data_IF_004833062086
#
_entry.id   IF_004833062086
#
_cell.length_a   1.000
_cell.length_b   1.000
_cell.length_c   1.000
_cell.angle_alpha   90.00
_cell.angle_beta   90.00
_cell.angle_gamma   90.00
#
_symmetry.space_group_name_H-M   'P 1'
#
loop_
_entity.id
_entity.type
_entity.pdbx_description
1 polymer ?
#
# COMPACT_ATOMS: atom_id res chain seq x y z
N UNK A 1 23.81 -7.50 12.71
CA UNK A 1 22.94 -6.93 13.34
C UNK A 1 22.12 -6.39 11.75
N UNK A 2 21.46 -6.89 11.01
CA UNK A 2 20.44 -6.91 9.91
C UNK A 2 19.33 -5.93 10.44
N UNK A 3 19.22 -4.41 9.72
CA UNK A 3 18.66 -3.49 10.17
C UNK A 3 17.14 -3.64 9.96
N UNK A 4 15.88 -4.63 9.83
CA UNK A 4 15.12 -4.76 9.74
C UNK A 4 13.90 -3.74 9.81
N UNK A 5 13.72 -2.87 10.66
CA UNK A 5 12.95 -1.78 10.34
C UNK A 5 13.73 -0.71 9.29
N UNK A 6 14.95 -0.37 9.08
CA UNK A 6 14.95 0.60 7.83
C UNK A 6 14.62 -0.11 7.03
N UNK A 7 15.10 -1.52 6.43
CA UNK A 7 13.64 -2.30 5.42
C UNK A 7 12.56 -2.40 5.35
N UNK A 8 11.97 -1.99 6.55
CA UNK A 8 10.21 -2.37 6.63
C UNK A 8 9.91 -0.50 6.29
N UNK A 9 10.99 0.19 6.53
CA UNK A 9 10.76 1.85 5.87
C UNK A 9 10.55 2.08 4.72
N UNK A 10 11.89 1.02 4.05
CA UNK A 10 11.63 0.87 2.49
C UNK A 10 10.57 0.45 2.11
N UNK A 11 10.46 -0.77 2.27
CA UNK A 11 9.22 -1.32 1.75
C UNK A 11 7.84 -0.40 1.74
N UNK A 12 7.64 0.15 2.72
CA UNK A 12 6.64 1.63 2.77
C UNK A 12 6.37 2.81 1.86
N UNK A 13 7.92 2.73 1.83
CA UNK A 13 8.32 3.86 1.16
C UNK A 13 8.62 3.80 -0.34
N UNK A 14 8.29 2.62 -0.81
CA UNK A 14 8.45 2.03 -2.09
C UNK A 14 6.90 1.74 -2.57
N UNK A 15 5.78 1.40 -1.81
CA UNK A 15 4.73 1.04 -1.70
C UNK A 15 3.90 2.44 -1.94
N UNK A 16 3.60 3.20 -0.96
CA UNK A 16 3.85 4.65 -1.24
C UNK A 16 4.04 5.32 -2.83
N UNK A 17 5.23 5.20 -3.00
CA UNK A 17 5.82 5.58 -4.23
C UNK A 17 5.63 5.04 -5.53
N UNK A 18 4.66 3.44 -5.21
CA UNK A 18 4.22 3.07 -6.22
C UNK A 18 2.76 3.51 -7.21
N UNK A 19 1.92 4.58 -6.08
CA UNK A 19 0.80 4.98 -6.40
C UNK A 19 1.19 6.67 -7.27
N UNK A 20 2.29 7.35 -7.14
CA UNK A 20 2.78 8.52 -8.00
C UNK A 20 1.99 8.42 -9.22
N UNK A 21 2.39 7.21 -10.37
CA UNK A 21 1.82 7.52 -11.69
C UNK A 21 0.40 7.28 -11.56
N UNK A 22 -0.52 6.67 -10.88
CA UNK A 22 -1.75 6.59 -10.50
C UNK A 22 -2.58 8.01 -9.96
N UNK A 23 -1.47 8.71 -8.81
CA UNK A 23 -1.76 9.77 -8.07
C UNK A 23 -2.00 11.23 -9.11
N UNK A 24 -0.49 11.20 -9.24
CA UNK A 24 0.17 12.41 -9.59
C UNK A 24 -0.04 12.73 -11.27
N UNK A 25 0.17 11.90 -11.74
CA UNK A 25 0.08 11.77 -13.44
C UNK A 25 -1.08 11.66 -13.91
N UNK A 26 -2.51 10.90 -12.86
CA UNK A 26 -3.55 10.53 -13.37
C UNK A 26 -3.32 9.11 -14.47
N UNK A 27 -2.09 8.77 -14.46
CA UNK A 27 -1.98 7.36 -15.41
C UNK A 27 -2.12 5.93 -14.86
N UNK A 28 -3.27 5.20 -15.60
CA UNK A 28 -3.79 3.96 -14.73
C UNK A 28 -2.34 2.96 -15.16
N UNK A 29 -0.99 3.21 -14.43
CA UNK A 29 0.02 2.18 -14.51
C UNK A 29 -0.04 1.29 -13.29
N UNK A 30 -0.34 -0.35 -13.88
CA UNK A 30 0.23 -1.30 -13.12
C UNK A 30 1.07 -0.98 -12.04
N UNK A 31 2.08 -0.14 -12.08
CA UNK A 31 2.98 -0.03 -10.75
C UNK A 31 2.71 -0.35 -9.42
N UNK A 32 1.11 0.03 -9.24
CA UNK A 32 0.75 -0.51 -7.62
C UNK A 32 0.61 -1.97 -7.43
N UNK A 33 0.72 -2.90 -8.56
CA UNK A 33 0.75 -3.98 -8.32
C UNK A 33 2.45 -4.86 -7.24
N UNK A 34 2.70 -3.34 -7.20
CA UNK A 34 4.15 -3.45 -6.41
C UNK A 34 3.81 -4.07 -4.77
N UNK A 35 3.25 -3.27 -4.55
CA UNK A 35 2.15 -3.32 -3.04
C UNK A 35 1.98 -4.28 -2.90
N UNK A 36 1.53 -5.65 -3.48
CA UNK A 36 1.09 -6.78 -3.28
C UNK A 36 1.97 -8.32 -2.36
N UNK A 37 3.69 -7.24 -3.29
CA UNK A 37 4.86 -7.86 -2.87
C UNK A 37 5.06 -7.01 -1.75
N UNK A 38 5.85 -5.75 -2.05
CA UNK A 38 6.46 -5.19 -0.78
C UNK A 38 6.08 -4.75 0.39
N UNK A 39 4.20 -4.82 0.66
CA UNK A 39 3.38 -5.01 1.85
C UNK A 39 3.44 -5.66 2.24
N UNK A 40 3.80 -7.42 1.99
CA UNK A 40 3.41 -8.67 2.88
C UNK A 40 5.02 -8.50 3.60
N UNK A 41 6.43 -8.20 2.45
CA UNK A 41 7.40 -8.49 2.61
C UNK A 41 7.71 -7.36 3.72
N UNK A 42 7.71 -6.11 3.86
CA UNK A 42 7.30 -4.96 4.80
C UNK A 42 6.32 -5.42 6.03
N UNK A 43 5.61 -5.96 5.93
CA UNK A 43 4.85 -6.61 7.36
C UNK A 43 5.83 -7.19 7.90
N UNK A 44 6.13 -8.60 7.51
CA UNK A 44 6.93 -9.87 7.90
C UNK A 44 8.34 -8.58 8.62
N UNK A 45 8.71 -7.81 7.90
CA UNK A 45 10.12 -7.07 8.47
C UNK A 45 9.69 -6.51 9.48
N UNK A 46 8.70 -5.68 9.58
CA UNK A 46 8.36 -4.75 10.48
C UNK A 46 7.44 -5.34 11.94
N UNK A 47 7.07 -6.38 11.50
CA UNK A 47 7.23 -7.98 12.81
C UNK A 47 8.34 -8.11 13.03
N UNK A 48 9.04 -8.95 12.42
CA UNK A 48 10.73 -8.83 13.05
C UNK A 48 11.59 -8.23 14.11
N UNK A 49 10.89 -6.59 13.62
CA UNK A 49 11.45 -5.58 14.16
C UNK A 49 10.81 -4.93 15.35
N UNK A 50 9.25 -5.74 15.79
CA UNK A 50 8.46 -5.47 16.28
C UNK A 50 7.88 -3.96 16.64
N UNK A 51 7.97 -3.54 15.09
CA UNK A 51 7.26 -2.07 14.96
C UNK A 51 6.04 -2.37 14.67
N UNK A 52 5.15 -2.37 15.44
CA UNK A 52 3.30 -2.50 15.06
C UNK A 52 3.18 -1.34 14.50
N UNK A 53 3.92 -0.17 14.98
CA UNK A 53 3.29 1.21 13.47
C UNK A 53 3.69 0.69 12.57
N UNK A 54 4.70 0.26 11.80
CA UNK A 54 5.04 -0.79 10.45
C UNK A 54 4.12 -1.70 9.98
N UNK A 55 3.97 -2.63 10.68
CA UNK A 55 3.30 -3.65 10.00
C UNK A 55 1.54 -2.81 9.91
N UNK A 56 1.43 -1.67 10.83
CA UNK A 56 -0.08 -1.34 10.52
C UNK A 56 0.10 -0.64 8.98
N UNK A 57 1.03 0.21 9.18
CA UNK A 57 1.46 0.77 7.89
C UNK A 57 1.43 0.08 6.62
N UNK A 58 2.57 -0.95 6.45
CA UNK A 58 2.47 -1.28 5.52
C UNK A 58 1.56 -2.52 5.22
N UNK A 59 0.80 -2.65 6.09
CA UNK A 59 -0.98 -3.68 5.59
C UNK A 59 -2.11 -2.71 5.40
N UNK A 60 -2.20 -1.84 5.40
CA UNK A 60 -2.74 -0.48 4.61
C UNK A 60 -2.36 -0.02 3.55
N UNK A 61 -0.99 0.06 3.04
CA UNK A 61 -0.46 0.27 1.72
C UNK A 61 -0.55 -1.54 0.94
N UNK A 62 -0.47 -2.29 1.42
CA UNK A 62 -0.46 -3.25 0.63
C UNK A 62 -1.76 -4.40 0.31
N UNK A 63 -2.63 -3.29 1.28
CA UNK A 63 -4.24 -3.25 1.01
C UNK A 63 -4.75 -2.12 0.22
N UNK A 64 -4.29 -1.32 0.05
CA UNK A 64 -4.68 0.24 -0.11
C UNK A 64 -5.54 0.05 -1.83
N UNK A 65 -4.63 -1.13 -2.80
CA UNK A 65 -5.67 -1.34 -3.92
C UNK A 65 -6.93 -1.34 -3.47
N UNK A 66 -6.98 -2.48 -3.04
CA UNK A 66 -8.79 -3.29 -2.43
C UNK A 66 -9.22 -2.18 -1.99
N UNK A 67 -9.40 -1.41 -1.13
CA UNK A 67 -9.49 -0.01 -0.28
C UNK A 67 -10.05 0.55 -1.37
N UNK A 68 -9.29 1.20 -2.03
CA UNK A 68 -9.20 2.45 -3.37
C UNK A 68 -10.30 1.64 -4.05
N UNK A 69 -10.30 0.42 -4.97
CA UNK A 69 -11.05 -0.17 -5.85
C UNK A 69 -12.56 -0.07 -4.71
N UNK A 70 -12.66 -1.30 -3.83
CA UNK A 70 -13.84 -0.62 -2.92
C UNK A 70 -14.84 0.52 -2.74
N UNK A 71 -13.92 0.99 -2.71
CA UNK A 71 -14.34 2.89 -2.44
C UNK A 71 -14.93 3.62 -3.86
N UNK A 72 -14.30 2.97 -5.32
CA UNK A 72 -14.50 3.70 -6.15
C UNK A 72 -16.26 2.68 -6.65
N UNK A 73 -16.25 1.57 -6.28
CA UNK A 73 -17.34 1.08 -6.62
C UNK A 73 -18.53 1.23 -5.53
N UNK A 74 -18.10 2.18 -4.63
CA UNK A 74 -19.14 2.40 -3.47
C UNK A 74 -19.60 3.66 -4.64
N UNK A 75 -18.91 4.78 -4.94
CA UNK A 75 -19.52 6.11 -5.07
C UNK A 75 -20.00 5.97 -6.84
N UNK A 76 -19.58 4.99 -7.07
CA UNK A 76 -20.29 4.82 -8.77
C UNK A 76 -22.01 3.86 -8.20
N UNK A 77 -21.83 3.08 -7.31
CA UNK A 77 -23.23 2.41 -7.00
C UNK A 77 -23.97 3.52 -6.18
N UNK A 78 -23.98 4.56 -5.58
CA UNK A 78 -23.97 5.59 -5.12
C UNK A 78 -25.24 6.34 -6.02
N UNK A 79 -24.36 7.14 -7.06
CA UNK A 79 -24.41 7.98 -8.14
C UNK A 79 -25.72 7.75 -9.10
N UNK A 80 -25.98 6.16 -8.53
CA UNK A 80 -27.33 5.70 -9.32
C UNK A 80 -28.29 5.77 -8.63
N UNK A 81 -28.28 5.47 -7.51
CA UNK A 81 -29.33 5.62 -6.43
C UNK A 81 -30.37 6.86 -6.14
N UNK A 82 -29.59 7.97 -6.66
CA UNK A 82 -29.99 9.44 -6.63
C UNK A 82 -30.14 9.72 -7.82
#
# INVERSE_FOLDING_TARGET
MTNTRTWAWLCFLIGIGSWVPNIVFQEPAALWLITLIVGPVGIVLAFVSQSWGLVIANTMVGGSFLLLMFAGYITVFLSQLI
#
